data_IF_571847813898
#
_entry.id   IF_571847813898
#
_cell.length_a   1.000
_cell.length_b   1.000
_cell.length_c   1.000
_cell.angle_alpha   90.00
_cell.angle_beta   90.00
_cell.angle_gamma   90.00
#
_symmetry.space_group_name_H-M   'P 1'
#
loop_
_entity.id
_entity.type
_entity.pdbx_description
1 polymer ?
2 non-polymer ?
3 non-polymer ?
4 water ?
#
# COMPACT_ATOMS: atom_id res chain seq x y z
N UNK A 9 -30.32 11.94 -3.71
CA UNK A 9 -30.49 10.53 -4.19
C UNK A 9 -30.18 10.40 -5.69
N UNK A 10 -30.59 11.38 -6.48
CA UNK A 10 -30.43 11.34 -7.95
C UNK A 10 -28.96 11.37 -8.43
N UNK A 11 -28.35 10.20 -8.49
CA UNK A 11 -27.06 10.00 -9.13
C UNK A 11 -27.36 9.33 -10.49
N UNK A 12 -26.33 8.97 -11.27
CA UNK A 12 -26.55 8.28 -12.53
C UNK A 12 -27.29 6.95 -12.36
N UNK A 13 -27.66 6.36 -13.50
CA UNK A 13 -28.37 5.09 -13.54
C UNK A 13 -27.49 3.93 -13.08
N UNK A 14 -27.95 3.22 -12.04
CA UNK A 14 -27.35 1.95 -11.65
C UNK A 14 -26.36 2.00 -10.50
N UNK A 15 -26.05 3.20 -10.02
CA UNK A 15 -25.11 3.32 -8.91
C UNK A 15 -25.72 2.87 -7.59
N UNK A 16 -24.86 2.51 -6.66
CA UNK A 16 -25.25 1.93 -5.40
C UNK A 16 -24.70 2.82 -4.26
N UNK A 17 -25.60 3.49 -3.53
CA UNK A 17 -25.25 4.35 -2.38
C UNK A 17 -25.73 3.79 -1.02
N UNK A 18 -24.80 3.68 -0.07
CA UNK A 18 -25.12 3.45 1.33
C UNK A 18 -24.45 4.59 2.11
N UNK A 19 -25.21 5.24 2.97
CA UNK A 19 -24.78 6.50 3.56
C UNK A 19 -25.29 6.62 4.99
N UNK A 20 -24.42 7.08 5.89
CA UNK A 20 -24.85 7.32 7.26
C UNK A 20 -24.14 8.56 7.75
N UNK A 21 -24.89 9.42 8.44
CA UNK A 21 -24.31 10.66 9.00
C UNK A 21 -24.83 10.81 10.42
N UNK A 22 -23.94 11.02 11.39
CA UNK A 22 -24.33 10.89 12.79
C UNK A 22 -23.49 11.82 13.65
N UNK A 23 -24.16 12.63 14.47
CA UNK A 23 -23.42 13.47 15.43
C UNK A 23 -22.44 12.65 16.28
N UNK A 24 -21.26 13.20 16.54
CA UNK A 24 -20.31 12.55 17.44
C UNK A 24 -20.93 12.36 18.83
N UNK A 25 -20.95 11.11 19.30
CA UNK A 25 -21.43 10.76 20.63
C UNK A 25 -22.91 10.50 20.72
N UNK A 26 -23.61 10.70 19.59
CA UNK A 26 -25.06 10.52 19.52
C UNK A 26 -25.38 9.06 19.31
N UNK A 27 -26.59 8.66 19.69
CA UNK A 27 -27.02 7.26 19.48
C UNK A 27 -27.92 7.07 18.25
N UNK A 28 -28.43 8.18 17.69
CA UNK A 28 -29.25 8.16 16.46
C UNK A 28 -28.65 8.98 15.30
N UNK A 29 -28.67 8.43 14.07
CA UNK A 29 -28.13 9.16 12.91
C UNK A 29 -29.05 10.27 12.41
N UNK A 30 -28.46 11.31 11.83
CA UNK A 30 -29.20 12.34 11.14
C UNK A 30 -29.59 11.86 9.75
N UNK A 31 -28.65 11.20 9.05
CA UNK A 31 -28.94 10.60 7.75
C UNK A 31 -28.68 9.12 7.80
N UNK A 32 -29.62 8.35 7.26
CA UNK A 32 -29.50 6.91 7.30
C UNK A 32 -30.10 6.33 6.02
N UNK A 33 -29.25 6.03 5.05
CA UNK A 33 -29.70 5.50 3.77
C UNK A 33 -28.95 4.22 3.50
N UNK A 34 -29.64 3.10 3.69
CA UNK A 34 -29.04 1.78 3.50
C UNK A 34 -27.77 1.60 4.31
N UNK A 35 -27.75 2.13 5.53
CA UNK A 35 -26.52 2.11 6.35
C UNK A 35 -26.12 0.72 6.81
N UNK A 36 -27.06 -0.23 6.76
CA UNK A 36 -26.77 -1.56 7.20
C UNK A 36 -26.19 -2.42 6.08
N UNK A 37 -26.25 -1.92 4.85
CA UNK A 37 -25.93 -2.73 3.69
C UNK A 37 -24.41 -2.79 3.53
N UNK A 38 -23.85 -3.99 3.37
CA UNK A 38 -22.39 -4.12 3.31
C UNK A 38 -21.90 -3.73 1.91
N UNK A 39 -20.71 -3.11 1.83
CA UNK A 39 -20.21 -2.60 0.57
C UNK A 39 -18.69 -2.76 0.51
N UNK A 40 -18.16 -2.53 -0.68
CA UNK A 40 -16.71 -2.50 -0.89
C UNK A 40 -16.14 -1.19 -0.26
N UNK A 41 -15.27 -1.28 0.74
CA UNK A 41 -14.74 -0.05 1.35
C UNK A 41 -13.60 0.64 0.60
N UNK A 42 -12.88 -0.13 -0.23
CA UNK A 42 -11.70 0.38 -0.94
C UNK A 42 -10.76 0.99 0.12
N UNK A 43 -10.09 2.09 -0.20
CA UNK A 43 -9.05 2.64 0.72
C UNK A 43 -9.59 3.18 2.04
N UNK A 44 -10.91 3.26 2.20
CA UNK A 44 -11.40 3.65 3.55
C UNK A 44 -11.06 2.57 4.59
N UNK A 45 -10.68 1.36 4.14
CA UNK A 45 -10.25 0.30 5.04
C UNK A 45 -9.07 0.77 5.91
N UNK A 46 -8.30 1.71 5.36
CA UNK A 46 -7.09 2.22 6.03
C UNK A 46 -7.44 2.89 7.35
N UNK A 47 -8.67 3.37 7.49
CA UNK A 47 -9.10 3.96 8.79
C UNK A 47 -9.05 2.89 9.89
N UNK A 48 -9.60 1.72 9.58
CA UNK A 48 -9.53 0.61 10.48
C UNK A 48 -8.10 0.11 10.76
N UNK A 49 -7.29 0.00 9.71
CA UNK A 49 -5.88 -0.42 9.83
C UNK A 49 -5.12 0.53 10.76
N UNK A 50 -5.35 1.82 10.59
CA UNK A 50 -4.61 2.81 11.40
C UNK A 50 -5.03 2.67 12.86
N UNK A 51 -6.32 2.53 13.12
CA UNK A 51 -6.81 2.42 14.51
C UNK A 51 -6.28 1.17 15.16
N UNK A 52 -6.38 0.03 14.45
CA UNK A 52 -5.85 -1.20 15.00
C UNK A 52 -4.34 -1.16 15.21
N UNK A 53 -3.63 -0.48 14.31
CA UNK A 53 -2.16 -0.36 14.40
C UNK A 53 -1.75 0.47 15.63
N UNK A 54 -2.50 1.54 15.89
CA UNK A 54 -2.15 2.41 17.02
C UNK A 54 -2.42 1.70 18.32
N UNK A 55 -3.52 0.95 18.38
CA UNK A 55 -3.82 0.17 19.55
C UNK A 55 -2.82 -0.98 19.79
N UNK A 56 -2.48 -1.74 18.74
CA UNK A 56 -1.61 -2.92 18.91
C UNK A 56 -0.12 -2.59 19.01
N UNK A 57 0.37 -1.80 18.08
CA UNK A 57 1.79 -1.46 17.95
C UNK A 57 2.18 -0.18 18.70
N UNK A 58 1.24 0.76 18.79
CA UNK A 58 1.53 2.08 19.40
C UNK A 58 2.17 3.07 18.44
N UNK A 59 2.07 4.37 18.72
CA UNK A 59 2.57 5.41 17.80
C UNK A 59 4.08 5.44 17.64
N UNK A 60 4.78 4.79 18.56
CA UNK A 60 6.25 4.81 18.55
C UNK A 60 6.90 3.57 17.97
N UNK A 61 6.08 2.60 17.55
CA UNK A 61 6.62 1.44 16.82
C UNK A 61 7.45 1.85 15.63
N UNK A 62 8.56 1.15 15.35
CA UNK A 62 9.33 1.40 14.14
C UNK A 62 9.62 0.08 13.45
N UNK A 63 9.56 0.09 12.11
CA UNK A 63 9.99 -1.09 11.34
C UNK A 63 11.50 -1.17 11.50
N UNK A 64 12.04 -2.39 11.52
CA UNK A 64 13.47 -2.63 11.72
C UNK A 64 14.08 -3.58 10.68
N UNK A 65 15.29 -3.26 10.22
CA UNK A 65 16.06 -4.14 9.36
C UNK A 65 17.44 -4.25 10.00
N UNK A 66 18.00 -5.44 10.00
CA UNK A 66 19.36 -5.59 10.57
C UNK A 66 20.27 -6.43 9.70
N UNK A 67 21.57 -6.18 9.83
CA UNK A 67 22.58 -7.17 9.46
C UNK A 67 23.08 -7.79 10.74
N UNK A 68 23.08 -9.13 10.77
CA UNK A 68 23.47 -9.89 11.95
C UNK A 68 24.56 -10.88 11.60
N UNK A 69 25.44 -11.16 12.55
CA UNK A 69 26.42 -12.21 12.31
C UNK A 69 26.13 -13.36 13.23
N UNK A 70 26.22 -14.54 12.65
CA UNK A 70 26.21 -15.77 13.39
C UNK A 70 27.56 -16.44 13.13
N UNK A 71 28.40 -16.53 14.17
CA UNK A 71 29.79 -17.00 14.07
C UNK A 71 30.80 -16.03 14.65
N UNK A 72 32.04 -16.49 14.85
CA UNK A 72 33.13 -15.62 15.36
C UNK A 72 33.86 -14.94 14.20
N UNK A 73 34.36 -13.73 14.43
CA UNK A 73 35.17 -13.00 13.43
C UNK A 73 36.66 -13.11 13.77
N UNK A 74 37.41 -13.76 12.87
CA UNK A 74 38.86 -13.98 13.06
C UNK A 74 39.67 -13.36 11.94
N UNK A 75 40.53 -12.40 12.31
CA UNK A 75 41.32 -11.64 11.33
C UNK A 75 40.49 -11.13 10.14
N UNK A 76 39.34 -10.55 10.46
CA UNK A 76 38.44 -9.96 9.44
C UNK A 76 37.55 -10.95 8.73
N UNK A 77 37.69 -12.23 9.06
CA UNK A 77 36.90 -13.28 8.42
C UNK A 77 35.80 -13.75 9.36
N UNK A 78 34.55 -13.54 8.96
CA UNK A 78 33.41 -14.15 9.66
C UNK A 78 33.35 -15.67 9.37
N UNK A 79 33.50 -16.48 10.41
CA UNK A 79 33.38 -17.94 10.32
C UNK A 79 31.94 -18.34 10.61
N UNK A 80 31.11 -18.26 9.57
CA UNK A 80 29.68 -18.42 9.73
C UNK A 80 28.91 -17.55 8.74
N UNK A 81 27.65 -17.28 9.07
CA UNK A 81 26.76 -16.67 8.09
C UNK A 81 26.49 -15.22 8.42
N UNK A 82 26.31 -14.43 7.38
CA UNK A 82 25.77 -13.08 7.50
C UNK A 82 24.29 -13.22 7.24
N UNK A 83 23.48 -12.65 8.15
CA UNK A 83 22.01 -12.70 8.03
C UNK A 83 21.50 -11.27 7.82
N UNK A 84 20.77 -11.04 6.73
CA UNK A 84 20.11 -9.78 6.52
C UNK A 84 18.64 -9.99 6.88
N UNK A 85 18.24 -9.44 8.02
CA UNK A 85 16.92 -9.73 8.57
C UNK A 85 15.99 -8.58 8.20
N UNK A 86 15.05 -8.86 7.29
CA UNK A 86 14.13 -7.82 6.81
C UNK A 86 12.92 -7.77 7.71
N UNK A 87 12.23 -6.63 7.74
CA UNK A 87 11.16 -6.43 8.72
C UNK A 87 9.95 -5.73 8.18
N UNK A 88 9.75 -5.84 6.86
CA UNK A 88 8.60 -5.26 6.19
C UNK A 88 8.60 -3.73 6.20
N UNK A 89 9.76 -3.11 6.45
CA UNK A 89 9.83 -1.64 6.40
C UNK A 89 9.49 -1.12 4.98
N UNK A 90 8.36 -0.41 4.82
CA UNK A 90 7.98 0.07 3.50
C UNK A 90 8.81 1.24 2.99
N UNK A 91 9.66 1.81 3.86
CA UNK A 91 10.44 2.97 3.50
C UNK A 91 11.91 2.69 3.31
N UNK A 92 12.30 1.42 3.41
CA UNK A 92 13.72 1.05 3.21
C UNK A 92 14.20 1.38 1.82
N UNK A 93 15.41 1.96 1.72
CA UNK A 93 15.98 2.41 0.46
C UNK A 93 17.29 1.69 0.16
N UNK A 94 17.70 1.73 -1.09
CA UNK A 94 18.99 1.15 -1.53
C UNK A 94 20.14 1.67 -0.69
N UNK A 95 20.14 2.99 -0.52
CA UNK A 95 21.10 3.64 0.37
C UNK A 95 21.22 3.07 1.74
N UNK A 96 20.07 2.70 2.34
CA UNK A 96 20.07 2.06 3.63
C UNK A 96 20.87 0.75 3.62
N UNK A 97 20.72 -0.05 2.56
CA UNK A 97 21.46 -1.31 2.50
C UNK A 97 22.94 -0.98 2.40
N UNK A 98 23.26 -0.02 1.53
CA UNK A 98 24.64 0.46 1.36
C UNK A 98 25.25 0.91 2.68
N UNK A 99 24.52 1.70 3.45
CA UNK A 99 25.02 2.17 4.77
C UNK A 99 25.22 1.06 5.81
N UNK A 100 24.27 0.11 5.87
CA UNK A 100 24.40 -1.05 6.74
C UNK A 100 25.65 -1.87 6.35
N UNK A 101 25.90 -2.04 5.05
CA UNK A 101 27.09 -2.78 4.59
C UNK A 101 28.35 -2.01 5.00
N UNK A 102 28.32 -0.68 4.84
CA UNK A 102 29.47 0.17 5.27
C UNK A 102 29.77 -0.07 6.74
N UNK A 103 28.72 -0.14 7.57
CA UNK A 103 28.84 -0.40 9.01
C UNK A 103 29.43 -1.77 9.28
N UNK A 104 28.95 -2.76 8.54
CA UNK A 104 29.48 -4.11 8.65
C UNK A 104 31.01 -4.14 8.41
N UNK A 105 31.44 -3.52 7.31
CA UNK A 105 32.88 -3.40 6.97
C UNK A 105 33.64 -2.75 8.13
N UNK A 106 33.15 -1.59 8.56
CA UNK A 106 33.81 -0.81 9.64
C UNK A 106 33.96 -1.58 10.95
N UNK A 107 33.03 -2.48 11.24
CA UNK A 107 33.12 -3.34 12.41
C UNK A 107 34.24 -4.39 12.31
N UNK A 108 34.90 -4.47 11.15
CA UNK A 108 36.02 -5.40 10.95
C UNK A 108 35.80 -6.65 10.10
N UNK A 109 34.65 -6.72 9.40
CA UNK A 109 34.35 -7.88 8.53
C UNK A 109 34.72 -7.59 7.09
N UNK A 110 35.70 -8.34 6.56
CA UNK A 110 36.16 -8.17 5.21
C UNK A 110 35.74 -9.35 4.33
N UNK A 111 35.30 -10.42 4.97
CA UNK A 111 35.14 -11.70 4.31
C UNK A 111 34.20 -12.57 5.12
N UNK A 112 33.33 -13.30 4.44
CA UNK A 112 32.39 -14.19 5.12
C UNK A 112 32.68 -15.62 4.66
N UNK A 113 33.13 -16.45 5.61
CA UNK A 113 33.37 -17.85 5.34
C UNK A 113 32.06 -18.56 5.62
N UNK A 114 31.13 -18.43 4.69
CA UNK A 114 29.76 -18.80 4.97
C UNK A 114 28.82 -18.29 3.89
N UNK A 115 27.53 -18.40 4.18
CA UNK A 115 26.46 -17.96 3.28
C UNK A 115 25.95 -16.57 3.66
N UNK A 116 25.18 -15.95 2.75
CA UNK A 116 24.52 -14.67 3.02
C UNK A 116 23.04 -14.97 2.98
N UNK A 117 22.38 -14.78 4.11
CA UNK A 117 21.00 -15.25 4.30
C UNK A 117 20.06 -14.06 4.22
N UNK A 118 19.05 -14.18 3.37
CA UNK A 118 18.03 -13.15 3.25
C UNK A 118 16.85 -13.64 4.05
N UNK A 119 16.66 -13.03 5.22
CA UNK A 119 15.75 -13.55 6.20
C UNK A 119 14.44 -12.77 6.15
N UNK A 120 13.36 -13.48 5.82
CA UNK A 120 12.02 -12.89 5.73
C UNK A 120 11.07 -13.56 6.72
N UNK A 121 11.63 -14.18 7.75
CA UNK A 121 10.85 -15.02 8.66
C UNK A 121 9.79 -14.25 9.46
N UNK A 122 9.86 -12.91 9.43
CA UNK A 122 8.87 -12.09 10.13
C UNK A 122 7.45 -12.34 9.60
N UNK A 123 7.38 -12.75 8.34
CA UNK A 123 6.11 -13.00 7.63
C UNK A 123 6.16 -14.41 7.09
N UNK A 124 4.99 -14.95 6.74
CA UNK A 124 4.95 -16.23 6.03
C UNK A 124 3.79 -16.25 5.05
N UNK A 125 3.77 -17.30 4.23
CA UNK A 125 2.70 -17.47 3.24
C UNK A 125 2.81 -16.35 2.17
N UNK A 126 1.76 -16.16 1.37
CA UNK A 126 1.80 -15.33 0.17
C UNK A 126 1.99 -13.86 0.55
N UNK A 127 2.67 -13.10 -0.30
CA UNK A 127 2.83 -11.65 -0.12
C UNK A 127 1.70 -10.84 -0.75
N UNK A 128 0.62 -11.54 -1.12
CA UNK A 128 -0.55 -10.98 -1.80
C UNK A 128 -1.80 -11.43 -1.06
N UNK A 129 -2.69 -10.50 -0.74
CA UNK A 129 -3.87 -10.85 0.04
C UNK A 129 -4.89 -11.55 -0.85
N UNK A 130 -5.80 -12.33 -0.23
CA UNK A 130 -6.90 -12.92 -1.02
C UNK A 130 -7.77 -11.83 -1.64
N UNK A 131 -8.19 -12.00 -2.89
CA UNK A 131 -9.10 -11.06 -3.51
C UNK A 131 -8.48 -9.92 -4.28
N UNK A 132 -7.15 -9.83 -4.32
CA UNK A 132 -6.51 -8.85 -5.17
C UNK A 132 -6.55 -9.27 -6.65
N UNK A 133 -6.98 -8.37 -7.53
CA UNK A 133 -7.05 -8.71 -8.97
C UNK A 133 -5.64 -9.05 -9.46
N UNK A 134 -5.48 -10.19 -10.13
CA UNK A 134 -4.17 -10.56 -10.65
C UNK A 134 -3.57 -9.47 -11.59
N UNK A 135 -4.43 -8.79 -12.35
CA UNK A 135 -3.96 -7.99 -13.48
C UNK A 135 -3.24 -6.74 -12.98
N UNK A 136 -3.51 -6.38 -11.74
CA UNK A 136 -2.84 -5.18 -11.18
C UNK A 136 -1.52 -5.51 -10.48
N UNK A 137 -1.12 -6.79 -10.40
CA UNK A 137 0.01 -7.15 -9.51
C UNK A 137 1.33 -6.60 -10.01
N UNK A 138 1.40 -6.28 -11.30
CA UNK A 138 2.62 -5.69 -11.85
C UNK A 138 2.60 -4.15 -11.79
N UNK A 139 1.50 -3.56 -11.32
CA UNK A 139 1.46 -2.10 -11.10
C UNK A 139 1.98 -1.75 -9.73
N UNK A 140 2.70 -0.63 -9.62
CA UNK A 140 3.31 -0.32 -8.34
C UNK A 140 2.30 -0.13 -7.20
N UNK A 141 1.08 0.33 -7.51
CA UNK A 141 0.07 0.55 -6.44
C UNK A 141 -0.36 -0.76 -5.79
N UNK A 142 -0.05 -1.87 -6.45
CA UNK A 142 -0.39 -3.18 -5.94
C UNK A 142 0.86 -4.07 -5.76
N UNK A 143 2.04 -3.46 -5.65
CA UNK A 143 3.24 -4.29 -5.47
C UNK A 143 3.12 -5.15 -4.20
N UNK A 144 3.40 -6.46 -4.29
CA UNK A 144 3.31 -7.34 -3.12
C UNK A 144 4.12 -6.78 -1.95
N UNK A 145 3.45 -6.45 -0.84
CA UNK A 145 4.12 -5.82 0.31
C UNK A 145 4.80 -6.85 1.17
N UNK A 146 5.94 -7.32 0.67
CA UNK A 146 6.70 -8.41 1.24
C UNK A 146 7.51 -7.97 2.46
N UNK A 147 8.11 -8.94 3.13
CA UNK A 147 9.04 -8.61 4.23
C UNK A 147 10.22 -7.84 3.70
N UNK A 148 10.68 -8.19 2.49
CA UNK A 148 11.83 -7.53 1.87
C UNK A 148 11.41 -6.49 0.84
N UNK A 149 11.50 -5.21 1.22
CA UNK A 149 11.15 -4.10 0.34
C UNK A 149 12.37 -3.18 0.24
N UNK A 150 12.67 -2.78 -0.98
CA UNK A 150 13.68 -1.78 -1.19
C UNK A 150 13.15 -0.81 -2.22
N UNK A 151 13.06 0.46 -1.86
CA UNK A 151 12.57 1.49 -2.77
C UNK A 151 11.20 1.10 -3.31
N UNK A 152 10.39 0.70 -2.36
CA UNK A 152 8.96 0.37 -2.55
C UNK A 152 8.74 -0.77 -3.52
N UNK A 153 9.80 -1.52 -3.84
CA UNK A 153 9.65 -2.66 -4.77
C UNK A 153 9.01 -2.20 -6.07
N UNK A 154 9.43 -1.05 -6.58
CA UNK A 154 8.92 -0.49 -7.80
C UNK A 154 10.13 0.02 -8.57
N UNK A 155 10.16 -0.27 -9.87
CA UNK A 155 11.26 0.15 -10.72
C UNK A 155 10.69 0.68 -12.03
N UNK A 156 11.47 1.49 -12.74
CA UNK A 156 11.00 2.04 -14.00
C UNK A 156 11.89 1.61 -15.15
N UNK A 157 11.31 1.71 -16.33
CA UNK A 157 11.83 1.17 -17.55
C UNK A 157 11.40 2.14 -18.67
N UNK A 158 12.16 2.18 -19.77
CA UNK A 158 11.79 2.99 -20.95
C UNK A 158 11.66 2.10 -22.14
N UNK A 159 10.52 2.17 -22.83
CA UNK A 159 10.33 1.35 -24.01
C UNK A 159 10.37 2.22 -25.27
N UNK A 160 11.31 1.91 -26.15
CA UNK A 160 11.56 2.68 -27.35
C UNK A 160 11.05 1.88 -28.53
N UNK A 161 10.24 2.51 -29.39
CA UNK A 161 9.87 1.85 -30.65
C UNK A 161 11.11 1.69 -31.52
N UNK A 162 11.09 0.68 -32.39
CA UNK A 162 12.18 0.47 -33.34
C UNK A 162 12.01 1.45 -34.51
N UNK A 163 13.14 2.01 -34.99
CA UNK A 163 13.09 2.93 -36.14
C UNK A 163 12.40 2.32 -37.36
N UNK A 164 12.62 1.02 -37.59
CA UNK A 164 12.07 0.30 -38.73
C UNK A 164 10.93 -0.63 -38.25
N UNK A 165 9.71 -0.40 -38.75
CA UNK A 165 8.54 -1.13 -38.29
C UNK A 165 8.67 -2.61 -38.62
N UNK A 166 8.29 -3.47 -37.68
CA UNK A 166 8.50 -4.90 -37.80
C UNK A 166 9.63 -5.37 -36.90
N UNK A 167 10.62 -4.50 -36.70
CA UNK A 167 11.71 -4.77 -35.76
C UNK A 167 11.23 -4.59 -34.32
N UNK A 168 11.98 -5.17 -33.39
CA UNK A 168 11.60 -5.16 -31.97
C UNK A 168 11.80 -3.82 -31.30
N UNK A 169 10.76 -3.38 -30.59
CA UNK A 169 10.89 -2.29 -29.63
C UNK A 169 11.85 -2.75 -28.54
N UNK A 170 12.70 -1.85 -28.06
CA UNK A 170 13.72 -2.21 -27.08
C UNK A 170 13.57 -1.46 -25.74
N UNK A 171 14.12 -2.06 -24.68
CA UNK A 171 13.90 -1.60 -23.31
C UNK A 171 15.18 -1.08 -22.70
N UNK A 172 15.15 0.14 -22.17
CA UNK A 172 16.26 0.65 -21.36
C UNK A 172 15.88 0.58 -19.88
N UNK A 173 16.81 0.08 -19.08
CA UNK A 173 16.59 0.03 -17.64
C UNK A 173 17.90 0.39 -16.91
N UNK A 174 17.79 1.16 -15.83
CA UNK A 174 18.97 1.49 -15.02
C UNK A 174 19.67 0.23 -14.52
N UNK A 175 21.00 0.24 -14.61
CA UNK A 175 21.78 -0.97 -14.37
C UNK A 175 21.68 -1.42 -12.92
N UNK A 176 21.33 -0.52 -12.01
CA UNK A 176 21.35 -0.94 -10.62
C UNK A 176 20.10 -1.76 -10.24
N UNK A 177 19.03 -1.68 -11.04
CA UNK A 177 17.82 -2.48 -10.74
C UNK A 177 18.09 -3.92 -11.14
N UNK A 178 18.13 -4.83 -10.16
CA UNK A 178 18.31 -6.25 -10.45
C UNK A 178 17.02 -6.91 -10.92
N UNK A 179 16.65 -6.57 -12.13
CA UNK A 179 15.55 -7.22 -12.82
C UNK A 179 16.09 -7.69 -14.17
N UNK A 180 15.35 -8.56 -14.84
CA UNK A 180 15.76 -9.02 -16.17
C UNK A 180 14.64 -8.77 -17.17
N UNK A 181 14.87 -7.84 -18.10
CA UNK A 181 13.85 -7.44 -19.06
C UNK A 181 14.08 -8.11 -20.41
N UNK A 182 12.98 -8.52 -21.03
CA UNK A 182 12.98 -9.09 -22.38
C UNK A 182 11.88 -8.38 -23.16
N UNK A 183 12.13 -8.06 -24.43
CA UNK A 183 11.08 -7.51 -25.26
C UNK A 183 10.73 -8.46 -26.39
N UNK A 184 9.45 -8.83 -26.47
CA UNK A 184 8.87 -9.49 -27.65
C UNK A 184 7.86 -8.55 -28.33
N UNK A 185 8.08 -7.24 -28.21
CA UNK A 185 7.17 -6.22 -28.69
C UNK A 185 7.47 -5.91 -30.15
N UNK A 186 6.46 -6.04 -31.02
CA UNK A 186 6.60 -5.68 -32.43
C UNK A 186 6.24 -4.23 -32.62
N UNK A 187 7.08 -3.51 -33.38
CA UNK A 187 6.80 -2.10 -33.65
C UNK A 187 5.89 -2.02 -34.87
N UNK A 188 4.80 -1.27 -34.74
CA UNK A 188 3.83 -1.14 -35.84
C UNK A 188 4.04 0.13 -36.65
N UNK A 189 3.92 0.02 -37.97
CA UNK A 189 3.85 1.19 -38.84
C UNK A 189 2.64 2.07 -38.48
N UNK A 190 2.70 3.35 -38.83
CA UNK A 190 1.52 4.20 -38.69
C UNK A 190 0.38 3.64 -39.55
N UNK A 191 -0.83 3.63 -38.98
CA UNK A 191 -2.02 3.11 -39.67
C UNK A 191 -2.16 1.59 -39.74
N UNK A 192 -1.41 0.87 -38.90
CA UNK A 192 -1.46 -0.59 -38.92
C UNK A 192 -2.87 -1.10 -38.59
N UNK A 193 -3.29 -2.19 -39.24
CA UNK A 193 -4.59 -2.81 -38.95
C UNK A 193 -4.56 -3.38 -37.53
N UNK A 194 -3.36 -3.65 -37.05
CA UNK A 194 -3.14 -4.26 -35.74
C UNK A 194 -3.31 -3.32 -34.56
N UNK A 195 -3.23 -2.01 -34.79
CA UNK A 195 -3.28 -1.06 -33.67
C UNK A 195 -4.48 -1.25 -32.74
N UNK A 196 -5.62 -1.62 -33.30
CA UNK A 196 -6.86 -1.59 -32.52
C UNK A 196 -6.92 -2.63 -31.39
N UNK A 197 -6.68 -3.90 -31.71
CA UNK A 197 -6.84 -4.97 -30.73
C UNK A 197 -5.55 -5.67 -30.30
N UNK A 198 -4.40 -5.20 -30.78
CA UNK A 198 -3.12 -5.75 -30.31
C UNK A 198 -2.72 -5.05 -29.04
N UNK A 199 -2.61 -5.80 -27.95
CA UNK A 199 -2.35 -5.23 -26.63
C UNK A 199 -0.84 -5.08 -26.42
N UNK A 200 -0.46 -4.18 -25.51
CA UNK A 200 0.92 -4.11 -24.99
C UNK A 200 0.88 -4.63 -23.58
N UNK A 201 1.56 -5.75 -23.35
CA UNK A 201 1.45 -6.47 -22.07
C UNK A 201 2.76 -6.65 -21.35
N UNK A 202 2.66 -6.79 -20.04
CA UNK A 202 3.79 -7.19 -19.21
C UNK A 202 3.49 -8.56 -18.61
N UNK A 203 4.44 -9.47 -18.79
CA UNK A 203 4.34 -10.83 -18.26
C UNK A 203 5.51 -11.07 -17.30
N UNK A 204 5.21 -11.12 -16.01
CA UNK A 204 6.23 -11.40 -15.00
C UNK A 204 6.60 -12.88 -14.98
N UNK A 205 7.88 -13.17 -14.77
CA UNK A 205 8.33 -14.54 -14.56
C UNK A 205 9.10 -14.67 -13.26
N UNK A 206 9.71 -15.83 -13.04
CA UNK A 206 10.46 -16.06 -11.81
C UNK A 206 11.70 -15.18 -11.77
N UNK A 207 12.18 -14.92 -10.56
CA UNK A 207 13.45 -14.21 -10.31
C UNK A 207 13.49 -12.82 -10.96
N UNK A 208 12.33 -12.15 -10.91
CA UNK A 208 12.20 -10.78 -11.33
C UNK A 208 12.53 -10.61 -12.80
N UNK A 209 12.13 -11.63 -13.59
CA UNK A 209 12.08 -11.53 -15.04
C UNK A 209 10.76 -10.86 -15.45
N UNK A 210 10.83 -9.98 -16.47
CA UNK A 210 9.66 -9.42 -17.08
C UNK A 210 9.80 -9.45 -18.59
N UNK A 211 8.74 -9.92 -19.25
CA UNK A 211 8.70 -9.91 -20.70
C UNK A 211 7.58 -8.99 -21.14
N UNK A 212 7.93 -8.04 -22.01
CA UNK A 212 6.98 -7.16 -22.66
C UNK A 212 6.59 -7.83 -23.97
N UNK A 213 5.28 -7.91 -24.22
CA UNK A 213 4.80 -8.63 -25.42
C UNK A 213 3.76 -7.77 -26.13
N UNK A 214 3.45 -8.13 -27.37
CA UNK A 214 2.41 -7.43 -28.11
C UNK A 214 2.97 -6.41 -29.05
N UNK A 215 2.26 -5.28 -29.15
CA UNK A 215 2.54 -4.24 -30.15
C UNK A 215 2.71 -2.84 -29.55
N UNK A 216 3.59 -2.08 -30.19
CA UNK A 216 3.75 -0.68 -29.86
C UNK A 216 3.80 0.13 -31.16
N UNK A 217 2.87 1.06 -31.34
CA UNK A 217 2.88 1.98 -32.48
C UNK A 217 4.12 2.84 -32.44
N UNK A 218 4.63 3.23 -33.62
CA UNK A 218 5.79 4.11 -33.65
C UNK A 218 5.53 5.36 -32.85
N UNK A 219 6.52 5.74 -32.04
CA UNK A 219 6.52 7.00 -31.30
C UNK A 219 7.92 7.61 -31.34
N UNK A 220 7.97 8.94 -31.32
CA UNK A 220 9.21 9.69 -31.39
C UNK A 220 9.93 9.63 -30.05
N UNK A 221 9.15 9.44 -28.98
CA UNK A 221 9.66 9.44 -27.61
C UNK A 221 9.48 8.05 -27.00
N UNK A 222 10.37 7.61 -26.11
CA UNK A 222 10.15 6.35 -25.38
C UNK A 222 8.91 6.39 -24.50
N UNK A 223 8.32 5.22 -24.26
CA UNK A 223 7.20 5.09 -23.36
C UNK A 223 7.74 4.74 -21.98
N UNK A 224 7.48 5.59 -20.99
CA UNK A 224 7.90 5.31 -19.62
C UNK A 224 6.92 4.33 -18.99
N UNK A 225 7.47 3.33 -18.30
CA UNK A 225 6.66 2.31 -17.61
C UNK A 225 7.22 2.09 -16.22
N UNK A 226 6.38 1.78 -15.25
CA UNK A 226 6.88 1.46 -13.93
C UNK A 226 6.20 0.15 -13.53
N UNK A 227 6.97 -0.77 -12.96
CA UNK A 227 6.48 -2.09 -12.59
C UNK A 227 6.78 -2.47 -11.17
N UNK A 228 5.96 -3.37 -10.61
CA UNK A 228 6.17 -3.89 -9.30
C UNK A 228 7.05 -5.13 -9.31
N UNK A 229 8.04 -5.14 -8.43
CA UNK A 229 8.85 -6.33 -8.17
C UNK A 229 8.00 -7.44 -7.55
N UNK A 230 8.03 -8.64 -8.14
CA UNK A 230 7.25 -9.76 -7.63
C UNK A 230 7.94 -10.62 -6.58
N UNK A 231 9.29 -10.63 -6.59
CA UNK A 231 10.07 -11.41 -5.69
C UNK A 231 11.01 -10.49 -4.89
N UNK A 232 10.45 -9.88 -3.85
CA UNK A 232 11.21 -8.91 -3.05
C UNK A 232 12.46 -9.49 -2.40
N UNK A 233 12.37 -10.72 -1.88
CA UNK A 233 13.54 -11.38 -1.30
C UNK A 233 14.72 -11.49 -2.26
N UNK A 234 14.45 -11.93 -3.50
CA UNK A 234 15.51 -12.05 -4.52
C UNK A 234 16.07 -10.69 -4.90
N UNK A 235 15.18 -9.71 -4.99
CA UNK A 235 15.55 -8.34 -5.37
C UNK A 235 16.46 -7.72 -4.31
N UNK A 236 16.02 -7.76 -3.05
CA UNK A 236 16.82 -7.25 -1.91
C UNK A 236 18.16 -8.01 -1.84
N UNK A 237 18.10 -9.32 -2.07
CA UNK A 237 19.37 -10.11 -2.07
C UNK A 237 20.40 -9.66 -3.09
N UNK A 238 19.95 -9.35 -4.30
CA UNK A 238 20.82 -8.92 -5.37
C UNK A 238 21.37 -7.54 -5.04
N UNK A 239 20.55 -6.69 -4.40
CA UNK A 239 21.01 -5.34 -3.96
C UNK A 239 22.08 -5.50 -2.88
N UNK A 240 21.81 -6.38 -1.92
CA UNK A 240 22.78 -6.66 -0.86
C UNK A 240 24.10 -7.21 -1.47
N UNK A 241 23.98 -8.15 -2.37
CA UNK A 241 25.15 -8.76 -3.03
C UNK A 241 26.01 -7.69 -3.72
N UNK A 242 25.35 -6.80 -4.44
CA UNK A 242 26.05 -5.73 -5.14
C UNK A 242 26.75 -4.82 -4.13
N UNK A 243 26.05 -4.42 -3.07
CA UNK A 243 26.65 -3.52 -2.04
C UNK A 243 27.81 -4.19 -1.31
N UNK A 244 27.69 -5.49 -1.03
CA UNK A 244 28.82 -6.24 -0.41
C UNK A 244 30.04 -6.18 -1.31
N UNK A 245 29.85 -6.47 -2.59
CA UNK A 245 30.98 -6.51 -3.54
C UNK A 245 31.65 -5.13 -3.71
N UNK A 246 30.83 -4.08 -3.69
CA UNK A 246 31.36 -2.71 -3.85
C UNK A 246 32.18 -2.29 -2.64
N UNK A 247 31.77 -2.76 -1.46
CA UNK A 247 32.46 -2.49 -0.20
C UNK A 247 33.68 -3.40 0.00
N UNK A 248 33.90 -4.32 -0.94
CA UNK A 248 35.07 -5.21 -0.91
C UNK A 248 34.95 -6.41 0.01
N UNK A 249 33.73 -6.71 0.49
CA UNK A 249 33.48 -7.91 1.32
C UNK A 249 33.21 -9.09 0.39
N UNK A 250 34.02 -10.14 0.53
CA UNK A 250 33.85 -11.36 -0.26
C UNK A 250 33.13 -12.44 0.57
N UNK A 251 32.58 -13.45 -0.11
CA UNK A 251 31.97 -14.58 0.60
C UNK A 251 32.11 -15.88 -0.20
N UNK A 252 32.17 -16.99 0.51
CA UNK A 252 32.46 -18.28 -0.10
C UNK A 252 31.22 -19.09 -0.40
N UNK A 253 30.12 -18.78 0.29
CA UNK A 253 28.87 -19.53 0.11
C UNK A 253 28.02 -18.95 -0.98
N UNK A 254 26.70 -19.03 -0.80
CA UNK A 254 25.78 -18.39 -1.73
C UNK A 254 24.74 -17.58 -0.97
N UNK A 255 23.96 -16.85 -1.75
CA UNK A 255 22.80 -16.15 -1.22
C UNK A 255 21.66 -17.15 -1.10
N UNK A 256 21.14 -17.29 0.12
CA UNK A 256 20.03 -18.21 0.40
C UNK A 256 18.92 -17.50 1.12
N UNK A 257 17.68 -17.93 0.88
CA UNK A 257 16.55 -17.42 1.65
C UNK A 257 16.41 -18.13 3.01
N UNK A 258 16.12 -17.36 4.05
CA UNK A 258 15.82 -17.95 5.35
C UNK A 258 14.37 -17.56 5.72
N UNK A 259 13.49 -18.54 5.77
CA UNK A 259 12.06 -18.31 5.99
C UNK A 259 11.53 -18.76 7.36
N UNK A 260 12.27 -19.61 8.06
CA UNK A 260 11.80 -20.16 9.32
C UNK A 260 12.30 -19.33 10.49
N UNK A 261 11.47 -19.21 11.52
CA UNK A 261 11.82 -18.43 12.69
C UNK A 261 13.11 -18.96 13.31
N UNK A 262 13.96 -18.05 13.75
CA UNK A 262 15.29 -18.37 14.23
C UNK A 262 15.73 -17.31 15.24
N UNK A 263 16.61 -17.71 16.16
CA UNK A 263 17.18 -16.79 17.14
C UNK A 263 18.09 -15.80 16.43
N UNK A 264 17.98 -14.51 16.75
CA UNK A 264 18.84 -13.51 16.16
C UNK A 264 20.31 -13.73 16.47
N UNK A 265 21.17 -13.31 15.55
CA UNK A 265 22.60 -13.29 15.83
C UNK A 265 22.95 -11.95 16.44
N UNK A 266 24.24 -11.62 16.41
CA UNK A 266 24.73 -10.32 16.86
C UNK A 266 24.38 -9.24 15.85
N UNK A 267 23.62 -8.23 16.27
CA UNK A 267 23.29 -7.11 15.37
C UNK A 267 24.48 -6.20 15.14
N UNK A 268 24.98 -6.16 13.90
CA UNK A 268 26.13 -5.33 13.59
C UNK A 268 25.72 -4.03 12.89
N UNK A 269 24.56 -4.04 12.24
CA UNK A 269 24.07 -2.85 11.59
C UNK A 269 22.55 -2.88 11.69
N UNK A 270 21.93 -1.71 11.69
CA UNK A 270 20.46 -1.64 11.72
C UNK A 270 19.91 -0.40 11.09
N UNK A 271 18.64 -0.47 10.70
CA UNK A 271 17.92 0.70 10.25
C UNK A 271 16.50 0.56 10.77
N UNK A 272 16.02 1.63 11.41
CA UNK A 272 14.62 1.73 11.82
C UNK A 272 13.89 2.82 11.04
N UNK A 273 12.63 2.54 10.73
CA UNK A 273 11.81 3.52 10.05
C UNK A 273 11.52 4.68 11.00
N UNK A 274 10.93 5.71 10.45
CA UNK A 274 10.22 6.71 11.22
C UNK A 274 9.15 6.07 12.12
N UNK A 275 8.76 6.78 13.17
CA UNK A 275 7.71 6.28 14.09
C UNK A 275 6.40 5.97 13.36
N UNK A 276 5.70 5.01 13.88
CA UNK A 276 4.48 4.52 13.24
C UNK A 276 3.43 5.61 13.09
N UNK A 277 3.30 6.49 14.09
CA UNK A 277 2.35 7.60 13.88
C UNK A 277 2.65 8.41 12.61
N UNK A 278 3.94 8.67 12.35
CA UNK A 278 4.31 9.42 11.20
C UNK A 278 3.97 8.65 9.92
N UNK A 279 4.21 7.35 9.96
CA UNK A 279 3.89 6.46 8.81
C UNK A 279 2.40 6.35 8.56
N UNK A 280 1.62 6.17 9.62
CA UNK A 280 0.16 6.17 9.49
C UNK A 280 -0.38 7.49 8.94
N UNK A 281 0.27 8.62 9.31
CA UNK A 281 -0.07 9.90 8.72
C UNK A 281 0.14 9.95 7.21
N UNK A 282 1.33 9.56 6.74
CA UNK A 282 1.56 9.43 5.31
C UNK A 282 0.47 8.53 4.72
N UNK A 283 0.23 7.40 5.36
CA UNK A 283 -0.72 6.43 4.84
C UNK A 283 -2.09 7.03 4.62
N UNK A 284 -2.57 7.79 5.59
CA UNK A 284 -3.92 8.34 5.54
C UNK A 284 -4.02 9.55 4.64
N UNK A 285 -2.96 10.36 4.63
CA UNK A 285 -2.94 11.57 3.81
C UNK A 285 -2.82 11.24 2.33
N UNK A 286 -2.04 10.21 1.99
CA UNK A 286 -1.68 9.93 0.61
C UNK A 286 -2.33 8.66 0.12
N UNK A 287 -2.94 7.92 1.05
CA UNK A 287 -3.61 6.62 0.77
C UNK A 287 -2.56 5.61 0.28
N UNK A 288 -1.57 5.33 1.12
CA UNK A 288 -0.43 4.50 0.74
C UNK A 288 -0.73 3.03 1.00
N UNK A 289 -1.02 2.30 -0.07
CA UNK A 289 -1.36 0.86 0.04
C UNK A 289 -0.28 0.03 0.73
N UNK A 290 0.98 0.39 0.45
CA UNK A 290 2.11 -0.43 0.91
C UNK A 290 2.29 -0.23 2.40
N UNK A 291 2.15 1.02 2.87
CA UNK A 291 2.23 1.20 4.32
C UNK A 291 1.08 0.47 5.02
N UNK A 292 -0.13 0.60 4.46
CA UNK A 292 -1.29 -0.07 5.04
C UNK A 292 -1.10 -1.58 5.14
N UNK A 293 -0.58 -2.18 4.08
CA UNK A 293 -0.49 -3.65 4.05
C UNK A 293 0.71 -4.25 4.80
N UNK A 294 1.83 -3.52 4.85
CA UNK A 294 2.90 -3.93 5.76
C UNK A 294 2.51 -3.81 7.21
N UNK A 295 1.83 -2.71 7.55
CA UNK A 295 1.27 -2.57 8.91
C UNK A 295 0.32 -3.70 9.24
N UNK A 296 -0.56 -4.03 8.30
CA UNK A 296 -1.59 -5.02 8.53
C UNK A 296 -0.98 -6.38 8.90
N UNK A 297 0.00 -6.85 8.14
CA UNK A 297 0.56 -8.15 8.52
C UNK A 297 1.40 -8.06 9.81
N UNK A 298 1.96 -6.88 10.10
CA UNK A 298 2.69 -6.68 11.36
C UNK A 298 1.78 -6.76 12.58
N UNK A 299 0.55 -6.26 12.44
CA UNK A 299 -0.38 -6.33 13.53
C UNK A 299 -0.64 -7.80 13.94
N UNK A 300 -0.82 -8.67 12.96
CA UNK A 300 -1.05 -10.08 13.27
C UNK A 300 0.16 -10.75 13.90
N UNK A 301 1.35 -10.43 13.39
CA UNK A 301 2.60 -10.94 13.95
C UNK A 301 2.77 -10.56 15.43
N UNK A 302 2.59 -9.27 15.70
CA UNK A 302 2.66 -8.74 17.07
C UNK A 302 1.64 -9.38 17.99
N UNK A 303 0.37 -9.45 17.58
CA UNK A 303 -0.69 -9.92 18.48
C UNK A 303 -0.60 -11.37 18.87
N UNK A 304 -0.21 -12.21 17.90
CA UNK A 304 -0.23 -13.65 18.12
C UNK A 304 1.14 -14.30 18.21
N UNK A 305 2.20 -13.51 18.08
CA UNK A 305 3.57 -14.03 18.13
C UNK A 305 3.78 -15.22 17.17
N UNK A 306 3.41 -14.98 15.90
CA UNK A 306 3.62 -15.95 14.83
C UNK A 306 4.08 -15.16 13.61
N UNK A 307 4.71 -15.79 12.61
CA UNK A 307 5.01 -15.06 11.37
C UNK A 307 3.73 -14.43 10.78
N UNK A 308 3.85 -13.18 10.34
CA UNK A 308 2.70 -12.41 9.88
C UNK A 308 2.10 -12.99 8.62
N UNK A 309 0.80 -13.24 8.64
CA UNK A 309 0.07 -13.67 7.43
C UNK A 309 -1.20 -12.82 7.25
N UNK A 310 -1.83 -12.92 6.08
CA UNK A 310 -3.07 -12.19 5.89
C UNK A 310 -4.15 -12.63 6.86
N UNK A 311 -4.25 -13.94 7.10
CA UNK A 311 -5.25 -14.48 8.02
C UNK A 311 -5.03 -14.00 9.45
N UNK A 312 -3.78 -14.06 9.91
CA UNK A 312 -3.47 -13.57 11.26
C UNK A 312 -3.78 -12.07 11.39
N UNK A 313 -3.49 -11.31 10.34
CA UNK A 313 -3.82 -9.88 10.32
C UNK A 313 -5.33 -9.65 10.48
N UNK A 314 -6.13 -10.35 9.68
CA UNK A 314 -7.60 -10.27 9.74
C UNK A 314 -8.19 -10.61 11.12
N UNK A 315 -7.73 -11.72 11.66
CA UNK A 315 -8.13 -12.20 12.98
C UNK A 315 -7.76 -11.17 14.04
N UNK A 316 -6.54 -10.64 13.94
CA UNK A 316 -6.03 -9.68 14.95
C UNK A 316 -6.83 -8.38 14.90
N UNK A 317 -7.04 -7.83 13.71
CA UNK A 317 -7.81 -6.59 13.62
C UNK A 317 -9.25 -6.75 14.16
N UNK A 318 -9.89 -7.87 13.84
CA UNK A 318 -11.23 -8.16 14.38
C UNK A 318 -11.21 -8.19 15.93
N UNK A 319 -10.20 -8.86 16.50
CA UNK A 319 -10.08 -9.01 17.95
C UNK A 319 -9.78 -7.67 18.59
N UNK A 320 -8.90 -6.89 17.96
CA UNK A 320 -8.50 -5.60 18.54
C UNK A 320 -9.71 -4.66 18.58
N UNK A 321 -10.47 -4.60 17.48
CA UNK A 321 -11.66 -3.74 17.42
C UNK A 321 -12.69 -4.15 18.46
N UNK A 322 -12.85 -5.46 18.68
CA UNK A 322 -13.88 -5.94 19.59
C UNK A 322 -13.45 -5.68 21.02
N UNK A 323 -12.21 -6.02 21.31
CA UNK A 323 -11.74 -6.11 22.69
C UNK A 323 -11.21 -4.79 23.24
N UNK A 324 -10.63 -3.96 22.40
CA UNK A 324 -10.03 -2.71 22.87
C UNK A 324 -10.93 -1.52 22.50
N UNK A 325 -11.68 -1.66 21.39
CA UNK A 325 -12.52 -0.56 20.91
C UNK A 325 -14.02 -0.77 21.09
N UNK A 326 -14.41 -1.95 21.57
CA UNK A 326 -15.80 -2.28 21.80
C UNK A 326 -16.66 -2.40 20.54
N UNK A 327 -16.02 -2.63 19.40
CA UNK A 327 -16.70 -2.69 18.13
C UNK A 327 -16.71 -4.15 17.68
N UNK A 328 -17.90 -4.73 17.63
CA UNK A 328 -18.10 -6.06 17.07
C UNK A 328 -18.43 -5.90 15.58
N UNK A 329 -17.51 -6.28 14.71
CA UNK A 329 -17.73 -6.04 13.29
C UNK A 329 -18.65 -7.10 12.65
N UNK A 330 -19.01 -8.13 13.42
CA UNK A 330 -19.99 -9.13 12.98
C UNK A 330 -19.58 -9.82 11.70
N UNK A 331 -20.45 -9.76 10.70
CA UNK A 331 -20.19 -10.44 9.42
C UNK A 331 -19.32 -9.64 8.43
N UNK A 332 -18.74 -8.54 8.91
CA UNK A 332 -17.74 -7.81 8.16
C UNK A 332 -16.65 -8.77 7.69
N UNK A 333 -16.23 -8.60 6.44
CA UNK A 333 -15.03 -9.29 5.97
C UNK A 333 -13.86 -8.32 5.84
N UNK A 334 -12.78 -8.61 6.54
CA UNK A 334 -11.53 -7.86 6.39
C UNK A 334 -10.49 -8.81 5.83
N UNK A 335 -9.99 -8.48 4.63
CA UNK A 335 -9.00 -9.26 3.92
C UNK A 335 -7.61 -8.65 3.90
N UNK A 336 -7.53 -7.34 4.06
CA UNK A 336 -6.24 -6.71 4.02
C UNK A 336 -6.27 -5.37 4.80
N UNK A 337 -5.15 -4.66 4.76
CA UNK A 337 -5.02 -3.34 5.43
C UNK A 337 -5.32 -2.16 4.51
N UNK A 338 -5.08 -2.30 3.21
CA UNK A 338 -5.17 -1.21 2.25
C UNK A 338 -6.58 -1.00 1.67
N UNK A 339 -7.39 -2.06 1.69
CA UNK A 339 -8.64 -2.03 0.96
C UNK A 339 -8.54 -2.44 -0.51
N UNK A 340 -7.37 -2.91 -0.97
CA UNK A 340 -7.24 -3.40 -2.36
C UNK A 340 -8.19 -4.58 -2.64
N UNK A 341 -8.39 -5.44 -1.63
CA UNK A 341 -9.08 -6.68 -1.88
C UNK A 341 -10.52 -6.46 -2.26
N UNK A 342 -10.95 -7.14 -3.33
CA UNK A 342 -12.38 -7.17 -3.62
C UNK A 342 -13.17 -8.04 -2.64
N UNK A 343 -12.50 -8.71 -1.71
CA UNK A 343 -13.21 -9.49 -0.67
C UNK A 343 -13.68 -8.63 0.51
N UNK A 344 -13.10 -7.44 0.69
CA UNK A 344 -13.45 -6.62 1.83
C UNK A 344 -14.92 -6.27 1.69
N UNK A 345 -15.65 -6.35 2.79
CA UNK A 345 -17.09 -6.06 2.82
C UNK A 345 -17.42 -5.50 4.19
N UNK A 346 -17.99 -4.31 4.20
CA UNK A 346 -18.36 -3.63 5.44
C UNK A 346 -19.50 -2.65 5.22
N UNK A 347 -20.41 -2.58 6.21
CA UNK A 347 -21.55 -1.66 6.22
C UNK A 347 -21.17 -0.29 6.76
N UNK A 348 -21.71 0.81 6.21
CA UNK A 348 -21.51 2.13 6.80
C UNK A 348 -21.74 2.12 8.32
N UNK A 349 -22.72 1.34 8.78
CA UNK A 349 -23.01 1.30 10.22
C UNK A 349 -21.88 0.72 11.05
N UNK A 350 -21.12 -0.22 10.48
CA UNK A 350 -19.97 -0.78 11.15
C UNK A 350 -18.78 0.22 11.12
N UNK A 351 -18.49 0.78 9.96
CA UNK A 351 -17.48 1.84 9.86
C UNK A 351 -17.84 3.01 10.78
N UNK A 352 -19.14 3.30 10.92
CA UNK A 352 -19.57 4.39 11.81
C UNK A 352 -19.14 4.15 13.26
N UNK A 353 -19.23 2.90 13.73
CA UNK A 353 -18.83 2.57 15.09
C UNK A 353 -17.35 2.84 15.33
N UNK A 354 -16.55 2.54 14.32
CA UNK A 354 -15.13 2.82 14.32
C UNK A 354 -14.87 4.31 14.38
N UNK A 355 -15.55 5.05 13.51
CA UNK A 355 -15.39 6.52 13.50
C UNK A 355 -15.80 7.15 14.85
N UNK A 356 -16.90 6.66 15.42
CA UNK A 356 -17.31 7.19 16.72
C UNK A 356 -16.25 6.90 17.81
N UNK A 357 -15.69 5.70 17.80
CA UNK A 357 -14.60 5.37 18.72
C UNK A 357 -13.42 6.34 18.55
N UNK A 358 -12.99 6.52 17.32
CA UNK A 358 -11.89 7.45 17.03
C UNK A 358 -12.20 8.85 17.57
N UNK A 359 -13.40 9.39 17.27
CA UNK A 359 -13.73 10.74 17.72
C UNK A 359 -13.70 10.83 19.27
N UNK A 360 -14.26 9.81 19.91
CA UNK A 360 -14.32 9.78 21.38
C UNK A 360 -12.95 9.69 22.02
N UNK A 361 -12.01 9.01 21.36
CA UNK A 361 -10.69 8.87 21.90
C UNK A 361 -9.67 9.70 21.16
N UNK A 362 -10.12 10.70 20.40
CA UNK A 362 -9.17 11.44 19.56
C UNK A 362 -8.06 12.16 20.35
N UNK A 363 -8.35 12.61 21.57
CA UNK A 363 -7.30 13.27 22.37
C UNK A 363 -6.17 12.31 22.77
N UNK A 364 -6.50 11.03 22.84
CA UNK A 364 -5.53 9.96 23.10
C UNK A 364 -4.78 9.55 21.84
N UNK A 365 -5.53 9.41 20.75
CA UNK A 365 -4.97 8.81 19.54
C UNK A 365 -4.28 9.78 18.62
N UNK A 366 -4.66 11.07 18.74
CA UNK A 366 -4.25 12.11 17.75
C UNK A 366 -4.49 11.55 16.34
N UNK A 367 -5.71 11.20 16.08
CA UNK A 367 -6.01 10.48 14.82
C UNK A 367 -6.57 11.38 13.73
N UNK A 368 -7.56 12.20 14.07
CA UNK A 368 -8.20 13.07 13.10
C UNK A 368 -7.23 14.00 12.37
N UNK A 369 -6.20 14.49 13.05
CA UNK A 369 -5.19 15.32 12.39
C UNK A 369 -4.40 14.57 11.31
N UNK A 370 -4.49 13.24 11.27
CA UNK A 370 -3.80 12.46 10.23
C UNK A 370 -4.62 12.36 8.95
N UNK A 371 -5.92 12.57 9.07
CA UNK A 371 -6.77 12.44 7.87
C UNK A 371 -6.58 13.64 6.96
N UNK A 372 -6.71 13.45 5.65
CA UNK A 372 -6.70 14.56 4.71
C UNK A 372 -7.73 15.60 5.16
N UNK A 373 -7.34 16.87 5.12
CA UNK A 373 -8.25 18.00 5.41
C UNK A 373 -8.65 18.63 4.08
N UNK A 374 -9.96 18.67 3.81
CA UNK A 374 -10.48 19.20 2.54
C UNK A 374 -9.91 20.59 2.30
N UNK A 375 -9.30 20.78 1.14
CA UNK A 375 -8.81 22.10 0.77
C UNK A 375 -7.37 22.33 1.16
N UNK A 376 -6.74 21.35 1.82
CA UNK A 376 -5.35 21.52 2.29
C UNK A 376 -4.40 20.43 1.88
N UNK A 377 -4.79 19.17 2.10
CA UNK A 377 -3.77 18.10 1.98
C UNK A 377 -4.33 16.79 1.67
N UNK A 378 -3.35 15.95 1.31
CA UNK A 378 -3.57 14.60 0.96
C UNK A 378 -4.64 14.64 -0.08
N UNK A 379 -5.45 13.59 -0.03
CA UNK A 379 -6.36 13.27 -1.10
C UNK A 379 -7.47 14.29 -1.30
N UNK A 380 -7.71 15.16 -0.32
CA UNK A 380 -8.83 16.12 -0.39
C UNK A 380 -8.44 17.58 -0.68
N UNK A 381 -7.21 17.80 -1.12
CA UNK A 381 -6.72 19.16 -1.43
C UNK A 381 -7.69 19.95 -2.33
N UNK A 382 -8.15 19.28 -3.38
CA UNK A 382 -9.27 19.79 -4.17
C UNK A 382 -10.17 18.64 -4.56
N UNK A 383 -11.23 18.50 -3.77
CA UNK A 383 -12.33 17.67 -4.14
C UNK A 383 -13.46 18.60 -4.48
N UNK A 384 -13.77 18.68 -5.77
CA UNK A 384 -14.72 19.65 -6.29
C UNK A 384 -15.98 19.76 -5.48
N UNK A 385 -16.60 18.62 -5.15
CA UNK A 385 -17.89 18.62 -4.46
C UNK A 385 -17.77 19.23 -3.08
N UNK A 386 -16.69 18.89 -2.37
CA UNK A 386 -16.46 19.47 -1.06
C UNK A 386 -16.13 20.95 -1.17
N UNK A 387 -15.27 21.31 -2.13
CA UNK A 387 -14.97 22.72 -2.34
C UNK A 387 -16.25 23.55 -2.59
N UNK A 388 -17.08 23.05 -3.50
CA UNK A 388 -18.30 23.72 -3.89
C UNK A 388 -19.37 23.76 -2.80
N UNK A 389 -19.32 22.81 -1.85
CA UNK A 389 -20.22 22.79 -0.69
C UNK A 389 -19.88 23.86 0.33
N UNK A 390 -18.70 24.46 0.18
CA UNK A 390 -18.26 25.48 1.12
C UNK A 390 -17.63 24.85 2.36
N UNK A 391 -17.16 23.61 2.23
CA UNK A 391 -16.72 22.86 3.41
C UNK A 391 -15.20 22.61 3.45
N UNK A 392 -14.45 23.27 2.59
CA UNK A 392 -12.98 23.23 2.76
C UNK A 392 -12.62 23.63 4.20
N UNK A 393 -11.68 22.90 4.79
CA UNK A 393 -11.28 23.14 6.17
C UNK A 393 -12.27 22.63 7.23
N UNK A 394 -13.39 22.07 6.78
CA UNK A 394 -14.43 21.55 7.70
C UNK A 394 -14.59 20.03 7.66
N UNK A 395 -13.92 19.39 6.69
CA UNK A 395 -14.02 17.92 6.49
C UNK A 395 -12.64 17.29 6.58
N UNK A 396 -12.50 16.33 7.48
CA UNK A 396 -11.30 15.48 7.59
C UNK A 396 -11.76 14.06 7.27
N UNK A 397 -11.32 13.52 6.14
CA UNK A 397 -11.93 12.25 5.72
C UNK A 397 -11.01 11.42 4.88
N UNK A 398 -11.22 10.11 4.91
CA UNK A 398 -10.43 9.18 4.09
C UNK A 398 -11.21 8.79 2.82
N UNK A 399 -10.55 8.87 1.68
CA UNK A 399 -11.18 8.49 0.41
C UNK A 399 -11.02 6.97 0.20
N UNK A 400 -11.91 6.41 -0.65
CA UNK A 400 -11.74 5.02 -1.14
C UNK A 400 -12.06 5.10 -2.63
N UNK A 401 -11.06 4.89 -3.48
CA UNK A 401 -11.15 5.38 -4.89
C UNK A 401 -10.66 4.34 -5.87
N UNK A 402 -11.52 4.01 -6.84
CA UNK A 402 -11.16 3.19 -8.00
C UNK A 402 -12.31 3.35 -9.01
N UNK A 403 -12.20 2.71 -10.18
CA UNK A 403 -13.19 2.91 -11.24
C UNK A 403 -14.62 2.77 -10.72
N UNK A 404 -15.39 3.84 -10.84
CA UNK A 404 -16.79 3.85 -10.43
C UNK A 404 -17.06 3.94 -8.94
N UNK A 405 -15.99 4.03 -8.13
CA UNK A 405 -16.12 4.06 -6.68
C UNK A 405 -15.64 5.37 -6.14
N UNK A 406 -16.49 5.97 -5.31
CA UNK A 406 -16.25 7.27 -4.74
C UNK A 406 -16.66 7.17 -3.28
N UNK A 407 -15.88 6.43 -2.49
CA UNK A 407 -16.14 6.37 -1.03
C UNK A 407 -15.45 7.49 -0.27
N UNK A 408 -16.07 7.83 0.86
CA UNK A 408 -15.54 8.82 1.78
C UNK A 408 -15.99 8.46 3.20
N UNK A 409 -15.09 8.54 4.17
CA UNK A 409 -15.39 8.17 5.56
C UNK A 409 -14.59 9.08 6.49
N UNK A 410 -15.28 9.77 7.39
CA UNK A 410 -14.55 10.64 8.31
C UNK A 410 -15.50 11.60 9.02
N UNK A 411 -15.05 12.85 9.11
CA UNK A 411 -15.69 13.84 10.01
C UNK A 411 -15.92 15.16 9.34
N UNK A 412 -17.01 15.81 9.72
CA UNK A 412 -17.31 17.14 9.24
C UNK A 412 -17.74 17.99 10.42
N UNK A 413 -17.21 19.21 10.45
CA UNK A 413 -17.64 20.23 11.41
C UNK A 413 -18.66 21.11 10.74
N UNK A 414 -19.81 21.25 11.39
CA UNK A 414 -20.96 21.80 10.72
C UNK A 414 -21.09 23.30 11.03
N UNK A 415 -22.02 23.99 10.36
CA UNK A 415 -22.24 25.43 10.57
C UNK A 415 -22.46 25.82 12.05
N UNK A 416 -23.22 25.00 12.78
CA UNK A 416 -23.38 25.18 14.23
C UNK A 416 -22.14 24.81 15.06
N UNK A 417 -21.14 24.20 14.41
CA UNK A 417 -19.97 23.75 15.15
C UNK A 417 -20.01 22.30 15.63
N UNK A 418 -21.14 21.63 15.41
CA UNK A 418 -21.36 20.21 15.77
C UNK A 418 -20.44 19.36 14.88
N UNK A 419 -19.64 18.47 15.48
CA UNK A 419 -18.89 17.50 14.66
C UNK A 419 -19.76 16.26 14.39
N UNK A 420 -19.84 15.86 13.13
CA UNK A 420 -20.54 14.65 12.74
C UNK A 420 -19.56 13.69 12.09
N UNK A 421 -19.80 12.41 12.27
CA UNK A 421 -19.06 11.38 11.56
C UNK A 421 -19.94 10.97 10.39
N UNK A 422 -19.31 10.58 9.28
CA UNK A 422 -20.09 10.15 8.14
C UNK A 422 -19.35 9.08 7.35
N UNK A 423 -20.14 8.26 6.65
CA UNK A 423 -19.66 7.20 5.76
C UNK A 423 -20.50 7.27 4.49
N UNK A 424 -19.82 7.46 3.38
CA UNK A 424 -20.43 7.48 2.06
C UNK A 424 -19.79 6.37 1.28
N UNK A 425 -20.56 5.30 1.04
CA UNK A 425 -20.10 4.20 0.21
C UNK A 425 -20.91 4.24 -1.07
N UNK A 426 -20.25 4.66 -2.15
CA UNK A 426 -20.89 4.90 -3.48
C UNK A 426 -20.10 4.15 -4.53
N UNK A 427 -20.78 3.25 -5.26
CA UNK A 427 -20.11 2.45 -6.27
C UNK A 427 -21.02 2.30 -7.50
N UNK A 428 -20.49 1.69 -8.57
CA UNK A 428 -21.24 1.52 -9.79
C UNK A 428 -21.51 2.86 -10.44
N UNK A 429 -20.69 3.86 -10.09
CA UNK A 429 -20.70 5.13 -10.79
C UNK A 429 -19.95 4.80 -12.07
N UNK A 430 -20.47 3.79 -12.76
CA UNK A 430 -19.96 3.33 -14.04
C UNK A 430 -20.62 4.16 -15.11
N UNK A 431 -19.91 4.35 -16.20
CA UNK A 431 -20.45 5.06 -17.35
C UNK A 431 -20.31 4.21 -18.60
N UNK A 432 -21.15 4.51 -19.58
CA UNK A 432 -21.13 3.86 -20.90
C UNK A 432 -19.80 4.22 -21.59
N UNK A 433 -19.22 3.26 -22.31
CA UNK A 433 -17.94 3.45 -23.00
C UNK A 433 -17.73 4.83 -23.63
N UNK A 434 -18.80 5.41 -24.18
CA UNK A 434 -18.75 6.69 -24.89
C UNK A 434 -18.72 7.93 -23.98
N UNK A 435 -18.54 7.71 -22.68
CA UNK A 435 -18.48 8.81 -21.71
C UNK A 435 -17.59 8.46 -20.49
N UNK A 436 -16.71 7.48 -20.70
CA UNK A 436 -15.89 6.88 -19.63
C UNK A 436 -14.84 7.82 -19.01
N UNK A 437 -14.43 8.84 -19.77
CA UNK A 437 -13.38 9.75 -19.31
C UNK A 437 -13.92 11.07 -18.76
N UNK A 438 -15.25 11.18 -18.67
CA UNK A 438 -15.92 12.43 -18.27
C UNK A 438 -16.65 12.40 -16.92
N UNK A 439 -16.84 11.20 -16.36
CA UNK A 439 -17.75 10.99 -15.21
C UNK A 439 -17.48 11.89 -13.98
N UNK A 440 -18.12 13.06 -13.95
CA UNK A 440 -17.95 14.03 -12.86
C UNK A 440 -19.22 14.79 -12.43
N UNK A 441 -19.88 15.48 -13.37
CA UNK A 441 -21.04 16.35 -13.05
C UNK A 441 -21.96 15.86 -11.92
N UNK A 442 -22.66 14.72 -12.10
CA UNK A 442 -23.56 14.19 -11.05
C UNK A 442 -22.91 13.99 -9.67
N UNK A 443 -21.73 13.36 -9.60
CA UNK A 443 -21.02 13.22 -8.33
C UNK A 443 -20.79 14.58 -7.63
N UNK A 444 -20.26 15.53 -8.38
CA UNK A 444 -19.90 16.83 -7.83
C UNK A 444 -21.17 17.53 -7.34
N UNK A 445 -22.20 17.54 -8.18
CA UNK A 445 -23.47 18.15 -7.80
C UNK A 445 -24.08 17.45 -6.56
N UNK A 446 -23.94 16.12 -6.52
CA UNK A 446 -24.39 15.31 -5.39
C UNK A 446 -23.63 15.63 -4.10
N UNK A 447 -22.31 15.52 -4.14
CA UNK A 447 -21.48 15.89 -2.99
C UNK A 447 -21.63 17.35 -2.57
N UNK A 448 -21.69 18.26 -3.55
CA UNK A 448 -21.88 19.69 -3.24
C UNK A 448 -23.16 19.95 -2.47
N UNK A 449 -24.26 19.33 -2.91
CA UNK A 449 -25.53 19.50 -2.22
C UNK A 449 -25.52 18.79 -0.87
N UNK A 450 -25.08 17.53 -0.89
CA UNK A 450 -25.05 16.71 0.32
C UNK A 450 -24.26 17.33 1.46
N UNK A 451 -22.98 17.62 1.23
CA UNK A 451 -22.17 18.20 2.29
C UNK A 451 -22.55 19.64 2.60
N UNK A 452 -23.10 20.35 1.62
CA UNK A 452 -23.72 21.66 1.88
C UNK A 452 -24.91 21.50 2.81
N UNK A 453 -25.80 20.56 2.47
CA UNK A 453 -26.95 20.20 3.32
C UNK A 453 -26.46 19.89 4.72
N UNK A 454 -25.61 18.86 4.85
CA UNK A 454 -25.12 18.42 6.15
C UNK A 454 -24.53 19.61 6.90
N UNK A 455 -23.72 20.40 6.19
CA UNK A 455 -23.06 21.51 6.82
C UNK A 455 -24.05 22.58 7.30
N UNK A 456 -24.93 23.03 6.41
CA UNK A 456 -25.84 24.13 6.76
C UNK A 456 -26.97 23.73 7.71
N UNK A 457 -27.50 22.52 7.52
CA UNK A 457 -28.69 22.04 8.24
C UNK A 457 -28.41 21.39 9.60
N UNK A 458 -27.15 21.32 9.99
CA UNK A 458 -26.78 20.70 11.26
C UNK A 458 -25.83 21.61 12.05
X LIG B 1 -6.59 4.76 -9.03
X LIG B 1 -6.44 2.77 -7.70
X LIG B 1 -4.47 5.86 -5.01
X LIG B 1 -6.97 2.76 -4.53
X LIG B 1 -6.29 7.55 -4.64
X LIG B 1 -6.27 5.52 -3.31
X LIG B 1 -7.04 1.77 -6.73
X LIG B 1 -3.49 6.81 -4.29
X LIG B 1 -6.40 1.88 -5.35
X LIG B 1 -7.17 3.87 -8.15
X LIG B 1 -5.30 4.57 -9.50
X LIG B 1 -4.57 3.47 -9.07
X LIG B 1 -5.12 2.57 -8.16
X LIG B 1 -5.98 6.06 -4.65
X LIG B 1 -5.58 4.23 -3.12
X LIG B 1 -6.47 2.97 -3.16
X LIG B 1 -7.65 3.13 -2.18
X LIG B 1 -4.17 5.87 -6.51
X LIG B 1 -6.74 0.42 -7.20
X LIG B 1 -6.27 8.12 -3.52
X LIG B 1 -6.50 8.08 -5.74
X LIG B 1 -5.42 1.19 -5.06
X LIG B 1 -8.82 3.16 -2.56
X LIG B 1 -4.25 4.20 -4.35
X LIG C 1 -12.07 19.15 10.37
X LIG C 1 -10.72 18.76 10.43
X LIG C 1 -12.66 18.38 11.52
X LIG C 1 -12.79 19.24 12.64
X LIG C 1 -13.96 17.75 11.07
X LIG C 1 -14.80 17.62 12.18
#
# INVERSE_FOLDING_TARGET
MANVDEYITQLPAGANLALMVQKVGASAPAIDYHSQQMALPASTQKVITALAALIQLGPDFRFTTTLETKGNVENGVLKGDLVARFGADPTLKRQDIRNMVATLKKSGVNQIDGNVLIDTSIFASHDKAPGWPWNDMTQCFSAPPAAAIVDRNCFSVSLYSAPKPGDMAFIRVASYYPVTMFSQVRTLPRGSAEAQYCELDVVPGDLNRFTLTGCLPQRSEPLPLAFAVQDGASYAGAILKYELKQAGITWSGTLLRQTQVNEPGTVVASKQSAPLHDLLKIMLKKSDNMIADTVFRMIGHARFNVPGTWRAGSDAVRQILRQQAGVDIGNTIIADGSGLSRHNLIAPATMMQVLQYIAQHDNELNFISMLPLAGYDGSLQYRAGLHQAGVDGKVSAKTGSLQGVYNLAGFITTASGQRMAFVQYLSGYAVEPADQRNRRIPLVRFESRLYKDIYQNN
AIX C8 C5 C6 N1 C2 N3 C4 C1 C3 C7 C9 C10 C11 C12 C13 C14 C15 C16 N2 O1 O2 O3 O4 S1
GOL C1 O1 C2 O2 C3 O3
#
